data_IF_640018926806
#
_entry.id   IF_640018926806
#
_cell.length_a   1.000
_cell.length_b   1.000
_cell.length_c   1.000
_cell.angle_alpha   90.00
_cell.angle_beta   90.00
_cell.angle_gamma   90.00
#
_symmetry.space_group_name_H-M   'P 1'
#
loop_
_entity.id
_entity.type
_entity.pdbx_description
1 polymer ?
#
# COMPACT_ATOMS: atom_id res chain seq x y z
N UNK A 1 10.08 8.53 4.41
CA UNK A 1 9.35 8.38 3.92
C UNK A 1 9.35 7.45 2.84
N UNK A 2 8.55 6.42 2.43
CA UNK A 2 9.17 5.50 1.32
C UNK A 2 7.86 5.51 0.65
N UNK A 3 8.52 5.98 -0.91
CA UNK A 3 7.38 6.16 -2.17
C UNK A 3 7.96 4.71 -2.91
N UNK A 4 6.85 3.88 -3.16
CA UNK A 4 7.05 3.06 -4.39
C UNK A 4 6.43 3.29 -5.49
N UNK A 5 6.99 3.87 -6.65
CA UNK A 5 7.15 3.76 -7.84
C UNK A 5 6.39 2.67 -9.11
N UNK A 6 5.69 1.90 -9.29
CA UNK A 6 5.49 1.08 -10.37
C UNK A 6 4.87 1.01 -11.60
N UNK A 7 5.34 1.15 -12.44
CA UNK A 7 4.96 1.75 -13.61
C UNK A 7 3.60 0.94 -14.10
N UNK A 8 3.14 -0.18 -13.33
CA UNK A 8 1.65 -0.38 -13.55
C UNK A 8 1.28 -0.94 -12.43
N UNK A 9 0.16 -0.99 -11.66
CA UNK A 9 -1.12 -1.32 -10.96
C UNK A 9 -0.75 -2.87 -11.08
N UNK A 10 -0.14 -3.72 -10.68
CA UNK A 10 0.04 -5.29 -10.87
C UNK A 10 -0.48 -5.62 -9.69
N UNK A 11 -0.80 -6.59 -9.36
CA UNK A 11 -0.97 -7.68 -8.09
C UNK A 11 0.34 -8.31 -7.67
N UNK A 12 0.92 -8.51 -8.24
CA UNK A 12 2.60 -9.02 -8.44
C UNK A 12 3.36 -7.66 -7.71
N UNK A 13 3.52 -6.59 -8.50
CA UNK A 13 3.63 -5.22 -7.81
C UNK A 13 3.33 -5.18 -6.57
N UNK A 14 2.09 -5.36 -5.92
CA UNK A 14 1.48 -5.00 -4.93
C UNK A 14 1.97 -6.33 -3.76
N UNK A 15 1.98 -7.33 -4.20
CA UNK A 15 2.27 -8.02 -3.57
C UNK A 15 3.96 -8.51 -2.61
N UNK A 16 5.11 -7.91 -3.65
CA UNK A 16 6.32 -7.49 -3.54
C UNK A 16 6.53 -6.33 -2.17
N UNK A 17 5.71 -5.56 -2.95
CA UNK A 17 5.63 -4.22 -2.03
C UNK A 17 5.10 -4.20 -0.20
N UNK A 18 4.24 -4.98 -0.03
CA UNK A 18 3.65 -5.68 0.92
C UNK A 18 5.21 -6.50 1.79
N UNK A 19 5.08 -7.60 0.94
CA UNK A 19 6.45 -8.42 1.28
C UNK A 19 7.88 -7.53 1.99
N UNK A 20 8.42 -6.39 1.31
CA UNK A 20 9.35 -6.07 1.65
C UNK A 20 8.76 -4.76 2.79
N UNK A 21 7.45 -4.17 2.89
CA UNK A 21 7.11 -3.22 3.96
C UNK A 21 7.24 -3.76 5.12
N UNK A 22 6.59 -4.88 5.17
CA UNK A 22 6.30 -6.41 6.45
C UNK A 22 8.10 -6.71 7.10
N UNK A 23 9.10 -7.50 5.87
CA UNK A 23 10.30 -7.32 6.20
C UNK A 23 11.05 -6.21 6.89
N UNK A 24 10.75 -4.30 6.62
CA UNK A 24 11.35 -3.57 7.28
C UNK A 24 11.25 -3.73 8.59
N UNK A 25 9.83 -3.23 8.10
CA UNK A 25 9.09 -2.51 9.57
C UNK A 25 8.03 -3.49 10.49
N UNK A 26 8.00 -4.83 10.32
CA UNK A 26 8.04 -5.67 11.20
C UNK A 26 6.19 -6.03 10.62
N UNK A 27 5.72 -7.09 11.84
CA UNK A 27 4.40 -7.18 11.42
C UNK A 27 3.46 -5.81 11.80
N UNK A 28 2.97 -5.47 10.57
CA UNK A 28 2.03 -4.12 10.69
C UNK A 28 0.29 -4.72 11.92
N UNK A 29 -0.03 -4.07 12.58
CA UNK A 29 -1.51 -3.90 13.50
C UNK A 29 -2.16 -3.86 12.38
N UNK A 30 -2.16 -3.04 11.48
CA UNK A 30 -3.02 -2.48 10.49
C UNK A 30 -2.42 -1.60 9.36
N UNK A 31 -3.06 -2.29 8.11
CA UNK A 31 -2.69 -2.30 6.45
C UNK A 31 -3.61 -1.01 6.03
N UNK A 32 -3.69 0.11 5.90
CA UNK A 32 -4.27 1.23 5.01
C UNK A 32 -3.84 1.37 4.00
N UNK A 33 -4.77 0.32 2.73
CA UNK A 33 -4.71 0.29 1.30
C UNK A 33 -5.61 1.11 0.91
N UNK A 34 -5.77 1.52 -0.57
CA UNK A 34 -7.02 1.77 -1.64
C UNK A 34 -7.74 0.50 -1.98
N UNK A 35 -8.90 0.31 -2.21
CA UNK A 35 -10.07 -0.24 -2.94
C UNK A 35 -9.41 -0.90 -3.67
N UNK A 36 -8.27 -1.19 -4.24
CA UNK A 36 -7.99 -1.85 -5.12
C UNK A 36 -7.90 -3.21 -5.43
N UNK A 37 -8.49 -3.49 -6.18
CA UNK A 37 -8.91 -4.80 -6.39
C UNK A 37 -7.41 -5.53 -6.28
N UNK A 38 -6.34 -4.83 -7.00
CA UNK A 38 -4.88 -5.91 -6.72
C UNK A 38 -4.50 -5.91 -5.46
N UNK A 39 -4.50 -4.99 -4.65
CA UNK A 39 -3.92 -4.86 -3.15
C UNK A 39 -4.99 -5.95 -2.20
N UNK A 40 -6.58 -5.87 -2.89
CA UNK A 40 -7.18 -6.79 -1.77
C UNK A 40 -6.61 -8.48 -2.47
N UNK A 41 -6.76 -8.43 -3.21
CA UNK A 41 -5.80 -9.74 -3.57
C UNK A 41 -4.68 -10.22 -3.44
N UNK A 42 -3.59 -9.04 -3.50
CA UNK A 42 -2.13 -9.52 -2.58
C UNK A 42 -2.31 -9.71 -0.64
N UNK A 43 -3.31 -9.04 -0.39
CA UNK A 43 -3.71 -9.31 1.18
C UNK A 43 -4.13 -10.73 1.27
N UNK A 44 -5.05 -11.01 0.55
CA UNK A 44 -5.87 -12.24 0.55
C UNK A 44 -4.80 -13.44 0.23
N UNK A 45 -4.16 -13.35 -0.52
CA UNK A 45 -3.04 -14.04 -0.79
C UNK A 45 -1.43 -14.39 0.26
N UNK A 46 -1.69 -13.09 0.68
CA UNK A 46 -0.64 -13.09 2.01
C UNK A 46 -1.06 -13.40 3.20
N UNK A 47 -2.84 -14.01 3.51
CA UNK A 47 -2.94 -14.20 4.57
C UNK A 47 -3.74 -12.75 5.77
N UNK A 48 -3.39 -11.80 5.08
CA UNK A 48 -3.41 -10.14 6.01
C UNK A 48 -4.87 -9.44 5.38
N UNK A 49 -5.88 -10.25 5.03
CA UNK A 49 -7.33 -9.42 4.61
C UNK A 49 -7.41 -8.90 5.73
N UNK A 50 -7.69 -9.55 6.45
CA UNK A 50 -8.38 -9.23 7.93
C UNK A 50 -7.89 -7.82 8.63
N UNK A 51 -6.27 -7.52 8.26
CA UNK A 51 -5.90 -6.10 8.33
C UNK A 51 -5.74 -4.93 7.91
N UNK A 52 -6.96 -5.68 6.88
CA UNK A 52 -6.87 -4.30 5.46
C UNK A 52 -8.01 -3.56 6.02
N UNK A 53 -7.28 -2.27 6.09
CA UNK A 53 -8.27 -0.90 6.71
C UNK A 53 -8.64 -0.52 5.88
N UNK A 54 -9.79 -0.41 4.80
CA UNK A 54 -10.18 0.16 3.85
C UNK A 54 -11.09 1.54 4.28
N UNK A 55 -10.65 2.78 3.81
CA UNK A 55 -12.22 4.08 4.46
C UNK A 55 -11.67 4.70 3.61
N UNK A 56 -12.31 5.72 3.07
CA UNK A 56 -12.71 6.98 1.85
C UNK A 56 -11.78 8.07 2.17
N UNK A 57 -11.09 8.52 3.11
CA UNK A 57 -10.34 9.13 3.86
C UNK A 57 -8.89 8.85 4.20
N UNK A 58 -8.63 7.39 5.09
CA UNK A 58 -7.39 7.10 5.59
C UNK A 58 -6.58 6.91 4.96
N UNK A 59 -6.68 6.80 3.77
CA UNK A 59 -5.40 6.77 2.53
C UNK A 59 -5.18 8.24 2.10
N UNK A 60 -5.77 9.65 3.20
CA UNK A 60 -4.88 10.68 2.49
C UNK A 60 -3.81 11.38 3.04
N UNK A 61 -3.64 10.43 4.36
CA UNK A 61 -2.24 10.89 4.56
C UNK A 61 -1.31 10.50 3.33
N UNK A 62 -1.14 8.99 2.94
CA UNK A 62 -0.55 8.76 2.51
C UNK A 62 -0.18 9.44 1.08
N UNK A 63 -1.31 9.64 0.28
CA UNK A 63 -1.66 10.95 -0.75
C UNK A 63 -0.90 12.28 -0.53
N UNK A 64 -1.56 12.80 0.84
CA UNK A 64 -1.09 14.06 0.71
C UNK A 64 0.61 14.19 1.14
N UNK A 65 0.97 13.23 1.60
CA UNK A 65 2.56 12.72 1.70
C UNK A 65 3.01 12.95 0.58
N UNK A 66 2.62 12.43 -1.08
CA UNK A 66 2.56 12.44 -2.46
C UNK A 66 2.55 13.90 -3.29
N UNK A 67 1.71 14.80 -2.66
CA UNK A 67 1.67 16.21 -2.55
C UNK A 67 3.38 17.06 -3.00
N UNK A 68 4.53 16.89 -2.32
CA UNK A 68 5.61 17.39 -2.18
C UNK A 68 5.91 16.69 -3.66
N UNK A 69 5.82 15.75 -3.97
CA UNK A 69 6.33 15.11 -5.15
C UNK A 69 5.69 15.54 -6.45
N UNK A 70 4.64 15.71 -6.37
CA UNK A 70 4.01 16.63 -7.45
C UNK A 70 4.05 17.84 -8.32
N UNK A 71 4.76 18.41 -6.76
CA UNK A 71 5.26 19.73 -6.95
C UNK A 71 6.99 20.02 -7.40
N UNK A 72 7.67 18.69 -7.45
CA UNK A 72 9.01 18.90 -8.43
C UNK A 72 8.98 18.02 -9.15
N UNK A 73 8.24 18.19 -10.09
CA UNK A 73 9.18 18.31 -11.68
C UNK A 73 9.56 19.46 -12.08
#
# INVERSE_FOLDING_TARGET
MEANVTKYRDRKAALKFIQKTMKRHGYPFSIVADKLRSYCAAMNEKGNIDRQETGRWRNNRAKNLHLPFWLRE
#
